data_IF_247107209227
#
_entry.id   IF_247107209227
#
_cell.length_a   1.000
_cell.length_b   1.000
_cell.length_c   1.000
_cell.angle_alpha   90.00
_cell.angle_beta   90.00
_cell.angle_gamma   90.00
#
_symmetry.space_group_name_H-M   'P 1'
#
loop_
_entity.id
_entity.type
_entity.pdbx_description
1 polymer ?
#
# COMPACT_ATOMS: atom_id res chain seq x y z
N UNK A 1 19.17 -28.15 -55.71
CA UNK A 1 17.57 -27.17 -55.39
C UNK A 1 17.37 -26.85 -53.73
N UNK A 2 17.88 -25.76 -53.56
CA UNK A 2 17.66 -24.67 -52.30
C UNK A 2 16.56 -23.73 -52.30
N UNK A 3 15.16 -24.06 -51.68
CA UNK A 3 14.03 -23.35 -52.30
C UNK A 3 13.68 -22.65 -51.09
N UNK A 4 14.73 -22.11 -49.97
CA UNK A 4 14.30 -21.21 -48.42
C UNK A 4 14.79 -20.30 -47.95
N UNK A 5 15.31 -19.98 -48.88
CA UNK A 5 16.34 -18.40 -48.36
C UNK A 5 15.48 -16.73 -49.07
N UNK A 6 14.30 -16.58 -49.22
CA UNK A 6 13.58 -15.73 -49.91
C UNK A 6 12.76 -15.07 -48.48
N UNK A 7 13.66 -13.93 -48.38
CA UNK A 7 13.19 -12.48 -47.55
C UNK A 7 11.56 -12.82 -46.32
N UNK A 8 12.03 -12.83 -45.19
CA UNK A 8 11.27 -11.92 -44.06
C UNK A 8 11.26 -10.49 -43.64
N UNK A 9 12.66 -10.38 -43.84
CA UNK A 9 13.37 -8.94 -43.54
C UNK A 9 13.27 -7.79 -44.19
N UNK A 10 11.63 -7.94 -44.93
CA UNK A 10 11.65 -6.69 -46.20
C UNK A 10 10.46 -6.23 -46.29
N UNK A 11 9.37 -6.18 -44.99
CA UNK A 11 8.04 -5.91 -44.73
C UNK A 11 7.60 -5.03 -43.81
N UNK A 12 8.41 -4.45 -42.76
CA UNK A 12 8.20 -3.68 -41.70
C UNK A 12 8.84 -2.70 -42.27
N UNK A 13 8.09 -1.32 -42.28
CA UNK A 13 8.70 0.42 -42.55
C UNK A 13 9.85 0.36 -41.51
N UNK A 14 11.23 1.08 -42.00
CA UNK A 14 11.78 1.72 -41.05
C UNK A 14 11.30 2.60 -39.71
N UNK A 15 10.38 3.09 -40.23
CA UNK A 15 9.64 4.06 -39.36
C UNK A 15 8.85 3.46 -37.94
N UNK A 16 8.47 2.12 -38.66
CA UNK A 16 7.78 1.28 -36.91
C UNK A 16 8.61 0.36 -36.73
N UNK A 17 10.08 -0.06 -36.75
CA UNK A 17 11.41 -0.60 -36.21
C UNK A 17 11.65 0.57 -35.47
N UNK A 18 11.69 2.11 -35.42
CA UNK A 18 12.10 2.72 -34.96
C UNK A 18 11.17 3.41 -33.84
N UNK A 19 9.65 3.58 -33.61
CA UNK A 19 9.01 3.39 -32.78
C UNK A 19 8.70 2.41 -31.86
N UNK A 20 8.50 1.12 -32.07
CA UNK A 20 8.55 0.26 -31.41
C UNK A 20 10.03 0.19 -30.78
N UNK A 21 10.88 0.70 -30.80
CA UNK A 21 12.15 0.90 -30.14
C UNK A 21 12.49 1.99 -29.39
N UNK A 22 11.57 3.13 -29.69
CA UNK A 22 11.07 3.99 -28.69
C UNK A 22 10.36 4.35 -27.24
N UNK A 23 9.11 3.24 -27.80
CA UNK A 23 8.08 2.57 -27.13
C UNK A 23 8.74 2.07 -25.69
N UNK A 24 9.54 0.99 -26.70
CA UNK A 24 10.23 -0.54 -25.32
C UNK A 24 11.74 0.85 -24.59
N UNK A 25 12.13 1.56 -24.91
CA UNK A 25 13.42 2.19 -24.11
C UNK A 25 13.26 3.36 -23.50
N UNK A 26 12.06 3.41 -23.07
CA UNK A 26 12.30 4.92 -21.90
C UNK A 26 10.50 4.59 -20.87
N UNK A 27 10.05 3.69 -21.83
CA UNK A 27 8.28 3.80 -20.81
C UNK A 27 8.42 2.43 -19.95
N UNK A 28 8.26 1.36 -20.44
CA UNK A 28 7.94 0.19 -19.79
C UNK A 28 9.17 0.31 -18.34
N UNK A 29 9.91 0.62 -17.97
CA UNK A 29 10.61 0.13 -17.25
C UNK A 29 10.35 1.41 -15.85
N UNK A 30 10.46 2.79 -16.35
CA UNK A 30 9.95 3.83 -15.67
C UNK A 30 8.71 3.50 -14.99
N UNK A 31 7.49 3.19 -16.32
CA UNK A 31 5.90 3.06 -15.75
C UNK A 31 5.97 1.97 -14.87
N UNK A 32 6.46 0.46 -14.99
CA UNK A 32 6.67 -0.29 -13.91
C UNK A 32 7.25 0.61 -12.23
N UNK A 33 8.36 1.16 -12.70
CA UNK A 33 9.08 1.50 -11.56
C UNK A 33 8.02 2.71 -10.13
N UNK A 34 7.15 3.55 -11.47
CA UNK A 34 5.79 4.30 -10.97
C UNK A 34 4.92 3.51 -10.23
N UNK A 35 4.68 2.13 -10.77
CA UNK A 35 3.71 1.54 -10.59
C UNK A 35 4.06 0.49 -9.55
N UNK A 36 5.19 0.23 -8.86
CA UNK A 36 5.57 -0.51 -8.38
C UNK A 36 5.99 0.47 -6.61
N UNK A 37 6.00 1.57 -6.65
CA UNK A 37 6.10 3.16 -6.31
C UNK A 37 4.98 3.41 -5.69
N UNK A 38 3.75 2.83 -6.55
CA UNK A 38 2.51 3.47 -6.08
C UNK A 38 2.13 3.13 -4.24
N UNK A 39 1.56 3.80 -3.34
CA UNK A 39 0.91 3.61 -2.17
C UNK A 39 0.13 2.81 -1.66
N UNK A 40 -1.03 2.39 -3.41
CA UNK A 40 -1.84 1.29 -2.98
C UNK A 40 -1.59 -0.02 -3.31
N UNK A 41 -0.04 -0.42 -4.39
CA UNK A 41 0.83 -1.37 -4.59
C UNK A 41 1.87 -1.84 -3.35
N UNK A 42 2.46 -0.82 -3.12
CA UNK A 42 3.27 -1.84 -2.57
C UNK A 42 3.02 -1.55 -0.75
N UNK A 43 1.77 -0.39 -0.51
CA UNK A 43 1.21 -0.98 0.75
C UNK A 43 0.63 -2.09 0.54
N UNK A 44 0.09 -2.71 -0.47
CA UNK A 44 -0.68 -4.40 -0.86
C UNK A 44 0.52 -5.57 -0.78
N UNK A 45 1.59 -4.99 -1.12
CA UNK A 45 2.63 -5.81 -0.79
C UNK A 45 3.02 -6.24 0.14
N UNK A 46 3.20 -4.72 1.21
CA UNK A 46 3.93 -5.26 2.43
C UNK A 46 2.98 -5.51 3.03
N UNK A 47 1.32 -5.58 3.41
CA UNK A 47 0.31 -6.45 3.81
C UNK A 47 0.56 -7.72 3.14
N UNK A 48 0.77 -8.44 2.54
CA UNK A 48 0.69 -9.99 2.24
C UNK A 48 2.29 -10.69 2.54
N UNK A 49 3.20 -9.57 2.63
CA UNK A 49 4.25 -10.29 3.40
C UNK A 49 4.42 -10.46 4.74
N UNK A 50 3.90 -9.16 5.60
CA UNK A 50 3.99 -9.32 6.87
C UNK A 50 2.64 -10.15 7.32
N UNK A 51 1.06 -10.65 6.48
CA UNK A 51 0.22 -10.91 6.97
C UNK A 51 0.43 -12.73 7.02
N UNK A 52 1.54 -13.09 6.07
CA UNK A 52 1.83 -14.45 5.99
C UNK A 52 2.60 -15.14 7.16
N UNK A 53 4.14 -13.79 7.51
CA UNK A 53 4.44 -14.12 8.52
C UNK A 53 4.22 -14.10 9.80
N UNK A 54 2.92 -13.48 9.56
CA UNK A 54 2.02 -13.07 11.01
C UNK A 54 1.22 -14.45 11.29
N UNK A 55 0.39 -15.12 9.79
CA UNK A 55 -0.37 -16.37 9.64
C UNK A 55 0.89 -17.71 10.32
N UNK A 56 1.82 -17.68 9.85
CA UNK A 56 2.75 -18.22 10.25
C UNK A 56 2.86 -18.82 12.05
N UNK A 57 3.30 -17.47 12.35
CA UNK A 57 3.37 -17.24 13.63
C UNK A 57 2.13 -17.91 14.37
N UNK A 58 0.82 -17.47 14.42
CA UNK A 58 -0.37 -18.29 14.65
C UNK A 58 -0.53 -18.99 14.57
N UNK A 59 0.09 -20.05 13.30
CA UNK A 59 -0.06 -21.87 13.04
C UNK A 59 1.22 -22.44 13.92
N UNK A 60 2.32 -21.67 14.72
CA UNK A 60 2.85 -22.37 15.67
C UNK A 60 2.48 -21.91 16.68
N UNK A 61 1.88 -21.03 17.25
CA UNK A 61 0.63 -20.91 18.41
C UNK A 61 -0.18 -22.21 18.53
N UNK A 62 -1.05 -22.33 17.56
CA UNK A 62 -1.68 -23.01 17.36
C UNK A 62 -1.05 -24.84 17.79
N UNK A 63 -0.31 -24.95 17.04
CA UNK A 63 0.71 -26.19 17.35
C UNK A 63 0.99 -26.26 18.55
N UNK A 64 1.98 -25.33 19.26
CA UNK A 64 1.60 -25.10 20.60
C UNK A 64 0.66 -25.91 21.40
N UNK A 65 -0.33 -24.79 21.44
CA UNK A 65 -1.73 -25.37 21.97
C UNK A 65 -2.30 -27.19 21.77
N UNK A 66 -1.98 -27.69 20.54
CA UNK A 66 -2.23 -29.26 20.40
C UNK A 66 -1.20 -30.23 21.22
N UNK A 67 -0.29 -29.50 21.08
CA UNK A 67 1.33 -29.91 21.30
C UNK A 67 0.70 -29.76 23.25
N UNK A 68 0.05 -29.02 23.79
CA UNK A 68 -0.11 -29.53 25.07
C UNK A 68 -1.63 -30.41 25.73
N UNK A 69 -2.59 -29.81 24.66
CA UNK A 69 -3.96 -31.13 24.45
C UNK A 69 -3.14 -32.54 24.41
N UNK A 70 -2.25 -33.17 23.77
CA UNK A 70 -1.87 -33.81 23.60
C UNK A 70 -1.22 -34.43 24.85
N UNK A 71 0.04 -33.31 25.13
CA UNK A 71 0.12 -33.79 26.51
C UNK A 71 -0.14 -34.28 27.43
N UNK A 72 -1.56 -33.91 27.60
CA UNK A 72 -2.38 -33.41 29.00
C UNK A 72 -3.40 -35.06 28.91
N UNK A 73 -3.89 -35.76 27.43
CA UNK A 73 -4.36 -36.36 26.48
C UNK A 73 -3.52 -38.23 26.90
N UNK A 74 -2.46 -37.83 26.55
CA UNK A 74 -1.03 -38.97 26.91
C UNK A 74 -0.98 -39.36 28.24
N UNK A 75 -0.91 -38.35 28.92
CA UNK A 75 -0.74 -38.50 30.74
C UNK A 75 -1.81 -39.23 31.27
N UNK A 76 -2.98 -38.94 30.92
CA UNK A 76 -4.22 -39.47 31.28
C UNK A 76 -4.45 -40.91 31.13
N UNK A 77 -4.48 -40.89 29.57
CA UNK A 77 -4.75 -42.26 28.87
C UNK A 77 -3.93 -43.74 29.07
N UNK A 78 -2.72 -43.19 28.95
CA UNK A 78 -1.52 -44.13 28.80
C UNK A 78 -0.99 -44.64 29.92
N UNK A 79 -0.62 -45.59 30.11
CA UNK A 79 -0.23 -47.16 31.31
C UNK A 79 1.17 -47.21 31.77
N UNK A 80 1.79 -46.29 30.37
CA UNK A 80 3.08 -46.14 30.59
C UNK A 80 3.64 -44.88 30.85
N UNK A 81 3.86 -44.25 32.07
CA UNK A 81 4.26 -42.93 32.05
C UNK A 81 5.37 -42.47 31.65
N UNK A 82 5.66 -42.87 30.31
CA UNK A 82 6.88 -42.59 29.45
C UNK A 82 6.94 -40.99 28.73
N UNK A 83 6.87 -40.18 29.45
CA UNK A 83 6.49 -38.43 29.25
C UNK A 83 7.94 -38.54 28.31
N UNK A 84 7.68 -38.44 26.77
CA UNK A 84 8.38 -37.49 26.32
C UNK A 84 8.15 -35.87 25.84
N UNK A 85 9.45 -35.33 27.08
CA UNK A 85 9.15 -33.97 27.02
C UNK A 85 8.96 -32.93 25.64
N UNK A 86 9.86 -33.76 24.17
CA UNK A 86 9.34 -33.48 23.33
C UNK A 86 8.27 -33.16 22.41
N UNK A 87 7.47 -33.21 23.21
CA UNK A 87 5.66 -33.34 22.62
C UNK A 87 5.73 -31.85 22.21
N UNK A 88 6.18 -30.92 22.90
CA UNK A 88 6.00 -29.24 23.10
C UNK A 88 6.83 -28.52 22.12
N UNK A 89 6.11 -28.14 21.01
CA UNK A 89 7.12 -27.62 20.15
C UNK A 89 6.95 -26.12 20.41
N UNK A 90 7.95 -25.05 22.03
CA UNK A 90 8.37 -24.51 22.23
C UNK A 90 9.02 -23.38 21.60
N UNK A 91 10.21 -24.36 20.67
CA UNK A 91 11.10 -23.80 20.36
C UNK A 91 10.97 -22.70 19.06
N UNK A 92 10.06 -23.90 18.44
CA UNK A 92 9.41 -23.39 16.91
C UNK A 92 8.36 -21.81 17.12
N UNK A 93 7.68 -21.99 17.61
CA UNK A 93 6.73 -20.76 18.39
C UNK A 93 7.60 -19.83 18.60
N UNK A 94 8.79 -19.76 19.68
CA UNK A 94 9.83 -18.61 19.80
C UNK A 94 10.04 -17.99 18.76
N UNK A 95 10.95 -19.12 17.72
CA UNK A 95 11.47 -19.19 16.69
C UNK A 95 10.62 -18.06 15.80
N UNK A 96 9.43 -18.51 15.33
CA UNK A 96 8.50 -17.72 14.29
C UNK A 96 8.08 -15.87 15.12
N UNK A 97 7.88 -16.10 16.17
CA UNK A 97 7.82 -14.95 16.58
C UNK A 97 9.11 -13.95 16.80
N UNK A 98 10.07 -14.11 17.00
CA UNK A 98 11.61 -13.45 16.67
C UNK A 98 11.29 -13.37 15.09
N UNK A 99 10.95 -14.70 13.67
CA UNK A 99 11.27 -14.11 12.41
C UNK A 99 10.07 -13.36 12.23
N UNK A 100 9.31 -13.23 12.81
CA UNK A 100 8.21 -12.12 12.89
C UNK A 100 8.36 -10.81 13.18
N UNK A 101 9.36 -10.58 13.97
CA UNK A 101 9.52 -9.66 14.51
C UNK A 101 10.81 -8.73 13.66
N UNK A 102 11.64 -9.37 13.09
CA UNK A 102 12.70 -9.12 12.10
C UNK A 102 12.60 -8.83 10.94
N UNK A 103 11.18 -9.84 10.26
CA UNK A 103 10.35 -9.41 9.14
C UNK A 103 9.78 -7.71 9.05
N UNK A 104 8.92 -7.25 10.06
CA UNK A 104 8.27 -6.36 10.64
C UNK A 104 9.32 -5.07 10.61
N UNK A 105 10.44 -5.72 11.61
CA UNK A 105 11.83 -4.76 11.29
C UNK A 105 12.53 -3.90 10.08
N UNK A 106 12.70 -5.14 8.82
CA UNK A 106 13.01 -5.09 7.71
C UNK A 106 12.09 -4.19 7.15
N UNK A 107 10.84 -4.67 6.84
CA UNK A 107 9.89 -3.85 6.29
C UNK A 107 9.38 -2.52 6.62
N UNK A 108 9.86 -2.18 8.41
CA UNK A 108 9.57 -1.01 8.82
C UNK A 108 10.92 -0.02 8.60
N UNK A 109 11.92 -0.36 8.32
CA UNK A 109 13.28 0.24 7.66
C UNK A 109 13.06 0.94 6.26
N UNK A 110 12.55 -0.85 5.69
CA UNK A 110 12.45 -0.09 4.14
C UNK A 110 11.30 0.68 3.88
N UNK A 111 10.26 0.77 4.94
CA UNK A 111 9.15 2.03 4.29
C UNK A 111 9.72 3.26 4.98
N UNK A 112 10.79 3.58 5.82
CA UNK A 112 11.37 4.85 5.88
C UNK A 112 12.23 5.36 5.02
N UNK A 113 13.28 4.30 4.66
CA UNK A 113 14.29 4.47 3.49
C UNK A 113 13.32 4.97 2.48
N UNK A 114 12.16 4.71 1.90
CA UNK A 114 11.13 4.88 0.63
C UNK A 114 10.67 5.94 1.09
N UNK A 115 10.10 6.34 2.31
CA UNK A 115 9.35 7.65 2.67
C UNK A 115 10.47 9.12 2.75
N UNK A 116 11.96 8.20 3.00
CA UNK A 116 13.17 9.59 2.69
C UNK A 116 13.87 10.13 1.39
N UNK A 117 13.67 8.87 0.78
CA UNK A 117 14.12 9.28 -0.52
C UNK A 117 12.69 9.33 -1.59
N UNK A 118 11.59 9.27 -1.52
CA UNK A 118 10.74 9.62 -2.46
C UNK A 118 9.49 10.67 -2.24
N UNK A 119 9.55 10.94 -0.27
CA UNK A 119 8.62 11.66 -0.21
C UNK A 119 9.30 13.06 0.07
N UNK A 120 9.50 13.92 -1.26
CA UNK A 120 9.73 15.47 -1.10
C UNK A 120 8.32 15.86 -0.44
N UNK A 121 7.45 15.58 -0.31
CA UNK A 121 6.06 16.59 0.32
C UNK A 121 5.53 15.97 0.92
N UNK A 122 5.01 16.56 2.23
CA UNK A 122 4.11 15.47 3.15
C UNK A 122 2.82 15.00 2.78
N UNK A 123 2.27 15.18 1.72
CA UNK A 123 1.14 14.76 1.24
C UNK A 123 1.47 13.60 0.58
N UNK A 124 2.48 12.74 0.42
CA UNK A 124 2.87 11.51 0.08
C UNK A 124 3.74 11.14 0.63
N UNK A 125 3.54 11.10 1.88
CA UNK A 125 4.14 9.97 3.12
C UNK A 125 3.64 8.78 2.98
N UNK A 126 4.38 7.40 2.82
CA UNK A 126 3.85 5.89 2.82
C UNK A 126 3.49 6.01 4.54
N UNK A 127 2.15 5.92 4.58
CA UNK A 127 1.30 6.15 5.82
C UNK A 127 -0.22 6.90 5.72
N UNK A 128 -0.66 6.66 7.36
CA UNK A 128 -1.63 7.45 7.84
C UNK A 128 -2.54 8.45 7.58
N UNK A 129 -1.60 9.32 7.02
CA UNK A 129 -2.07 11.11 7.15
C UNK A 129 -2.34 11.41 5.50
N UNK A 130 -1.96 11.15 4.68
CA UNK A 130 -2.05 11.65 3.86
C UNK A 130 -3.67 12.26 2.93
N UNK A 131 -4.66 10.87 3.22
CA UNK A 131 -6.42 11.11 2.78
C UNK A 131 -6.74 12.18 4.03
N UNK A 132 -6.42 12.18 5.37
CA UNK A 132 -6.74 12.74 6.15
C UNK A 132 -6.13 13.78 6.01
N UNK A 133 -5.08 14.60 5.44
CA UNK A 133 -4.79 15.73 5.33
C UNK A 133 -5.33 16.58 4.12
N UNK A 134 -5.89 15.68 2.60
CA UNK A 134 -6.38 15.95 1.52
C UNK A 134 -7.49 16.36 2.44
N UNK A 135 -8.59 16.01 3.03
CA UNK A 135 -10.03 15.37 3.84
C UNK A 135 -10.04 16.98 4.44
N UNK A 136 -8.92 17.16 4.86
CA UNK A 136 -9.18 18.64 5.69
C UNK A 136 -8.96 19.84 5.25
N UNK A 137 -8.24 19.54 3.79
CA UNK A 137 -7.97 20.80 3.00
C UNK A 137 -8.96 20.78 2.17
N UNK A 138 -9.91 19.79 1.82
CA UNK A 138 -11.31 20.02 0.99
C UNK A 138 -12.48 20.43 1.57
N UNK A 139 -12.56 20.19 3.11
CA UNK A 139 -13.59 20.82 3.86
C UNK A 139 -13.16 22.38 4.14
N UNK A 140 -11.68 22.94 4.31
CA UNK A 140 -11.26 23.81 4.64
C UNK A 140 -11.92 24.97 3.32
N UNK A 141 -11.61 24.26 1.96
CA UNK A 141 -12.03 25.37 1.03
C UNK A 141 -13.33 25.11 0.85
N UNK A 142 -14.41 23.88 1.14
CA UNK A 142 -16.08 24.24 0.90
C UNK A 142 -16.62 24.93 1.98
N UNK A 143 -15.77 25.09 3.37
CA UNK A 143 -16.17 26.33 4.23
C UNK A 143 -15.78 27.39 3.35
N UNK A 144 -14.99 28.09 3.57
CA UNK A 144 -14.76 29.41 2.36
C UNK A 144 -15.92 29.75 1.51
N UNK A 145 -16.05 28.59 0.50
CA UNK A 145 -16.96 28.39 -0.73
C UNK A 145 -18.28 29.40 -0.17
N UNK A 146 -18.45 28.43 1.09
CA UNK A 146 -20.05 28.30 1.94
C UNK A 146 -20.34 29.76 2.04
N UNK A 147 -18.77 30.25 2.63
CA UNK A 147 -18.69 31.72 3.17
C UNK A 147 -18.67 33.07 2.35
N UNK A 148 -18.34 32.81 0.89
CA UNK A 148 -18.41 33.41 -0.20
C UNK A 148 -19.74 33.78 -0.31
N UNK A 149 -20.48 32.51 -0.20
CA UNK A 149 -21.76 32.46 -0.88
C UNK A 149 -22.43 33.13 -0.25
N UNK A 150 -22.85 32.91 1.31
CA UNK A 150 -23.40 33.97 2.12
C UNK A 150 -22.89 35.24 2.09
N UNK A 151 -22.00 35.62 1.88
CA UNK A 151 -21.42 37.01 1.69
C UNK A 151 -21.97 37.76 0.27
N UNK A 152 -21.94 37.11 -0.45
CA UNK A 152 -22.34 37.28 -1.98
C UNK A 152 -23.87 37.59 -1.70
N UNK A 153 -24.93 36.68 -1.30
CA UNK A 153 -26.39 36.62 -0.82
C UNK A 153 -26.56 37.83 0.33
N UNK A 154 -25.59 37.95 1.17
CA UNK A 154 -25.90 39.15 1.93
C UNK A 154 -25.43 40.36 1.25
N UNK A 155 -24.58 40.62 0.02
CA UNK A 155 -24.41 41.90 -0.52
C UNK A 155 -25.63 42.03 -1.16
N UNK A 156 -25.69 40.92 -1.85
CA UNK A 156 -27.44 41.11 -2.98
C UNK A 156 -28.18 41.78 -2.16
N UNK A 157 -28.92 40.98 -0.96
CA UNK A 157 -29.87 41.58 -0.07
C UNK A 157 -29.44 43.06 0.64
N UNK A 158 -28.64 43.75 0.29
CA UNK A 158 -28.07 44.85 0.80
C UNK A 158 -28.32 45.79 -0.15
N UNK A 159 -27.76 45.58 -1.22
CA UNK A 159 -27.74 46.00 -3.04
C UNK A 159 -29.48 46.29 -3.04
N UNK A 160 -30.18 45.68 -2.83
CA UNK A 160 -31.69 45.56 -2.96
C UNK A 160 -32.79 46.37 -2.09
N UNK A 161 -31.57 46.67 -0.94
CA UNK A 161 -32.84 47.43 -0.13
C UNK A 161 -32.03 48.68 0.01
N UNK A 162 -30.48 49.56 -0.93
CA UNK A 162 -30.20 50.21 -1.15
C UNK A 162 -31.53 51.11 -1.55
N UNK A 163 -32.18 51.99 -1.20
CA UNK A 163 -32.73 53.24 -2.10
C UNK A 163 -32.06 53.67 -3.15
N UNK A 164 -32.33 53.62 -4.34
CA UNK A 164 -31.76 54.08 -5.29
C UNK A 164 -31.17 55.80 -5.21
N UNK A 165 -30.08 55.84 -5.86
CA UNK A 165 -29.73 57.56 -5.38
C UNK A 165 -30.24 58.50 -5.86
N UNK A 166 -30.67 59.44 -5.15
CA UNK A 166 -31.39 60.58 -4.97
C UNK A 166 -30.56 61.40 -6.39
N UNK A 167 -30.97 61.42 -7.58
CA UNK A 167 -30.58 62.16 -8.19
C UNK A 167 -30.91 64.34 -7.38
N UNK A 168 -29.58 64.53 -7.17
CA UNK A 168 -29.37 65.68 -6.45
C UNK A 168 -28.94 66.92 -7.64
N UNK A 169 -30.19 67.54 -7.57
CA UNK A 169 -30.80 69.00 -8.29
C UNK A 169 -29.96 69.41 -9.48
#
# INVERSE_FOLDING_TARGET
MPLFHTKVQTVLPNQITAGINEVLRNSTITDFRKFLTNDKVLGFAIGVVVGNTFTDTVKQFVALMRGIIKFISTFLFTAQHTVRWQLIPFGDFVSSVVSMLLIAGAVFVLVKILNSIWAQDETEQFGYNATLVETKMLRAEQAKTNELLAKLVALQTNADNQPAPKEEV
#
